data_IF_977447607365
#
_entry.id   IF_977447607365
#
_cell.length_a   1.000
_cell.length_b   1.000
_cell.length_c   1.000
_cell.angle_alpha   90.00
_cell.angle_beta   90.00
_cell.angle_gamma   90.00
#
_symmetry.space_group_name_H-M   'P 1'
#
loop_
_entity.id
_entity.type
_entity.pdbx_description
1 polymer ?
#
# COMPACT_ATOMS: atom_id res chain seq x y z
N UNK A 1 -5.13 -25.16 -19.95
CA UNK A 1 -4.27 -24.02 -19.04
C UNK A 1 -5.29 -25.04 -17.53
N UNK A 2 -4.97 -25.42 -16.58
CA UNK A 2 -5.40 -25.47 -15.45
C UNK A 2 -6.07 -24.39 -14.43
N UNK A 3 -6.86 -23.89 -14.65
CA UNK A 3 -7.25 -22.60 -13.80
C UNK A 3 -7.20 -23.53 -12.12
N UNK A 4 -6.35 -23.76 -11.58
CA UNK A 4 -6.26 -24.62 -10.20
C UNK A 4 -7.28 -23.42 -9.70
N UNK A 5 -8.53 -23.72 -9.67
CA UNK A 5 -9.66 -23.22 -8.82
C UNK A 5 -9.28 -22.79 -7.31
N UNK A 6 -9.13 -22.31 -6.76
CA UNK A 6 -8.48 -22.06 -5.47
C UNK A 6 -9.92 -22.84 -4.55
N UNK A 7 -9.90 -23.66 -4.04
CA UNK A 7 -10.97 -24.28 -3.35
C UNK A 7 -11.10 -23.06 -1.82
N UNK A 8 -11.98 -22.16 -2.52
CA UNK A 8 -12.76 -21.37 -1.76
C UNK A 8 -13.98 -21.90 -0.65
N UNK A 9 -14.59 -21.34 0.32
CA UNK A 9 -15.43 -21.26 0.57
C UNK A 9 -16.56 -20.04 0.07
N UNK A 10 -18.16 -19.86 0.43
CA UNK A 10 -18.48 -19.04 -0.17
C UNK A 10 -18.68 -17.74 -0.02
N UNK A 11 -17.74 -17.67 1.11
CA UNK A 11 -17.89 -16.14 2.28
C UNK A 11 -16.42 -15.78 1.42
N UNK A 12 -15.32 -16.56 1.65
CA UNK A 12 -13.62 -16.41 1.23
C UNK A 12 -13.88 -15.61 -0.58
N UNK A 13 -15.14 -16.68 -1.40
CA UNK A 13 -15.06 -15.81 -2.59
C UNK A 13 -15.80 -14.94 -3.03
N UNK A 14 -16.66 -14.35 -2.01
CA UNK A 14 -17.38 -12.93 -1.78
C UNK A 14 -16.21 -11.97 -1.13
N UNK A 15 -15.41 -12.04 -0.69
CA UNK A 15 -14.74 -11.14 -0.15
C UNK A 15 -13.60 -11.38 -1.24
N UNK A 16 -12.97 -12.22 -1.85
CA UNK A 16 -11.89 -12.41 -2.34
C UNK A 16 -12.60 -11.29 -4.21
N UNK A 17 -13.33 -11.84 -4.30
CA UNK A 17 -14.29 -10.84 -5.27
C UNK A 17 -14.54 -9.50 -5.08
N UNK A 18 -14.91 -8.85 -3.86
CA UNK A 18 -14.64 -7.64 -4.10
C UNK A 18 -12.99 -7.07 -3.22
N UNK A 19 -12.51 -7.68 -3.15
CA UNK A 19 -11.13 -7.32 -2.80
C UNK A 19 -10.39 -7.41 -4.53
N UNK A 20 -11.04 -7.90 -5.60
CA UNK A 20 -10.55 -7.81 -6.92
C UNK A 20 -11.00 -6.83 -7.39
N UNK A 21 -12.43 -6.12 -7.28
CA UNK A 21 -12.85 -5.20 -7.83
C UNK A 21 -12.49 -3.61 -6.94
N UNK A 22 -12.55 -4.16 -5.53
CA UNK A 22 -11.44 -2.85 -5.35
C UNK A 22 -10.24 -2.05 -6.21
N UNK A 23 -9.23 -3.54 -6.49
CA UNK A 23 -8.09 -3.56 -7.01
C UNK A 23 -7.87 -3.03 -8.52
N UNK A 24 -9.01 -3.40 -9.08
CA UNK A 24 -9.45 -3.27 -10.40
C UNK A 24 -9.91 -1.73 -10.31
N UNK A 25 -10.91 -1.31 -9.29
CA UNK A 25 -11.11 0.23 -9.38
C UNK A 25 -10.42 0.90 -8.67
N UNK A 26 -9.00 0.64 -8.03
CA UNK A 26 -7.92 1.18 -7.33
C UNK A 26 -6.84 1.42 -8.59
N UNK A 27 -7.06 0.87 -9.80
CA UNK A 27 -5.87 0.35 -10.96
C UNK A 27 -6.15 1.69 -11.70
N UNK A 28 -7.40 1.62 -12.08
CA UNK A 28 -8.19 2.28 -12.96
C UNK A 28 -8.29 3.77 -12.70
N UNK A 29 -8.48 4.15 -11.54
CA UNK A 29 -8.24 5.55 -10.32
C UNK A 29 -6.83 5.97 -10.83
N UNK A 30 -5.96 5.07 -10.14
CA UNK A 30 -4.60 5.25 -10.36
C UNK A 30 -4.20 5.89 -11.65
N UNK A 31 -4.30 5.10 -13.03
CA UNK A 31 -4.54 5.71 -14.24
C UNK A 31 -5.12 6.76 -14.56
N UNK A 32 -6.21 7.14 -14.38
CA UNK A 32 -7.18 8.14 -14.67
C UNK A 32 -5.75 9.38 -13.65
N UNK A 33 -5.55 9.06 -12.64
CA UNK A 33 -4.95 10.08 -11.90
C UNK A 33 -3.89 10.63 -12.73
N UNK A 34 -2.86 9.58 -12.88
CA UNK A 34 -1.42 9.68 -13.56
C UNK A 34 -1.94 10.81 -15.02
N UNK A 35 -3.02 10.62 -15.75
CA UNK A 35 -3.70 11.87 -17.14
C UNK A 35 -3.82 12.95 -16.62
N UNK A 36 -4.13 12.70 -15.29
CA UNK A 36 -5.08 14.29 -14.92
C UNK A 36 -3.89 15.29 -14.13
N UNK A 37 -3.75 16.55 -15.05
CA UNK A 37 -2.93 17.90 -15.00
C UNK A 37 -3.33 18.48 -13.74
N UNK A 38 -4.47 18.68 -13.29
CA UNK A 38 -5.39 19.60 -12.08
C UNK A 38 -5.27 19.19 -10.92
N UNK A 39 -4.20 19.60 -9.86
CA UNK A 39 -4.17 19.10 -8.67
C UNK A 39 -5.29 19.00 -7.85
N UNK A 40 -5.94 20.18 -8.23
CA UNK A 40 -6.99 19.97 -7.06
C UNK A 40 -8.30 18.80 -7.54
N UNK A 41 -8.33 18.19 -8.07
CA UNK A 41 -8.95 17.51 -8.84
C UNK A 41 -8.33 15.81 -8.37
N UNK A 42 -7.07 16.01 -8.76
CA UNK A 42 -5.87 14.93 -8.53
C UNK A 42 -6.57 14.45 -6.57
N UNK A 43 -5.68 15.98 -5.93
CA UNK A 43 -6.13 15.69 -4.51
C UNK A 43 -7.26 14.93 -4.10
N UNK A 44 -8.50 15.29 -4.47
CA UNK A 44 -9.69 14.56 -4.67
C UNK A 44 -10.04 13.37 -5.05
N UNK A 45 -9.44 12.87 -5.80
CA UNK A 45 -9.29 11.89 -6.78
C UNK A 45 -8.48 10.48 -5.64
N UNK A 46 -7.45 10.95 -5.08
CA UNK A 46 -6.47 10.35 -4.20
C UNK A 46 -7.31 10.17 -2.80
N UNK A 47 -8.07 10.71 -1.81
CA UNK A 47 -8.88 10.93 -1.08
C UNK A 47 -9.44 9.39 -1.74
N UNK A 48 -10.83 9.87 -2.81
CA UNK A 48 -11.34 8.90 -2.87
C UNK A 48 -10.65 6.89 -3.21
N UNK A 49 -9.27 7.23 -3.75
CA UNK A 49 -8.57 6.01 -3.55
C UNK A 49 -8.24 5.60 -2.41
N UNK A 50 -8.18 6.43 -1.89
CA UNK A 50 -7.85 6.02 -0.21
C UNK A 50 -8.42 5.83 0.07
N UNK A 51 -9.68 5.72 0.58
CA UNK A 51 -11.09 5.49 0.89
C UNK A 51 -11.27 3.64 0.38
N UNK A 52 -10.96 3.60 -0.90
CA UNK A 52 -10.54 2.20 -1.17
C UNK A 52 -9.78 1.14 -1.04
N UNK A 53 -8.06 1.98 -0.63
CA UNK A 53 -7.41 0.87 -0.04
C UNK A 53 -7.80 0.61 1.59
N UNK A 54 -8.12 1.33 2.10
CA UNK A 54 -8.94 1.04 3.37
C UNK A 54 -9.77 0.22 3.50
N UNK A 55 -10.64 0.16 2.59
CA UNK A 55 -11.82 -0.67 2.46
C UNK A 55 -11.13 -2.49 2.05
N UNK A 56 -10.19 -2.18 0.90
CA UNK A 56 -9.37 -3.61 0.59
C UNK A 56 -8.46 -4.04 1.86
N UNK A 57 -8.02 -3.17 3.08
CA UNK A 57 -7.61 -3.79 4.00
C UNK A 57 -8.15 -4.30 4.67
N UNK A 58 -9.47 -3.86 5.46
CA UNK A 58 -10.23 -4.51 5.88
C UNK A 58 -10.96 -5.60 5.49
N UNK A 59 -11.34 -5.97 4.39
CA UNK A 59 -11.16 -7.09 3.48
C UNK A 59 -10.88 -7.70 3.44
N UNK A 60 -9.28 -7.82 3.27
CA UNK A 60 -8.20 -8.83 3.44
C UNK A 60 -7.61 -9.32 4.93
N UNK A 61 -8.22 -8.42 5.72
CA UNK A 61 -8.47 -8.88 7.33
C UNK A 61 -9.32 -9.66 7.74
N UNK A 62 -10.47 -9.69 7.12
CA UNK A 62 -11.67 -10.48 7.05
C UNK A 62 -11.11 -11.64 6.25
N UNK A 63 -10.46 -11.63 5.06
CA UNK A 63 -10.28 -12.95 4.24
C UNK A 63 -9.49 -13.58 4.92
N UNK A 64 -8.41 -13.22 5.86
CA UNK A 64 -7.45 -13.71 6.77
C UNK A 64 -7.64 -14.67 8.04
N UNK A 65 -8.99 -13.93 8.75
CA UNK A 65 -9.99 -14.42 9.61
C UNK A 65 -10.53 -15.60 9.61
N UNK A 66 -11.14 -15.45 7.72
CA UNK A 66 -11.99 -16.51 7.88
C UNK A 66 -11.29 -17.99 6.98
N UNK A 67 -9.91 -17.68 7.02
CA UNK A 67 -8.83 -18.87 6.33
C UNK A 67 -8.48 -19.46 7.59
N UNK A 68 -8.54 -18.78 8.71
CA UNK A 68 -7.99 -19.35 10.12
C UNK A 68 -9.18 -19.78 10.94
N UNK A 69 -10.98 -19.52 10.19
CA UNK A 69 -11.54 -20.82 10.96
C UNK A 69 -11.57 -21.70 10.34
N UNK A 70 -11.36 -22.04 9.06
CA UNK A 70 -11.32 -22.95 8.30
C UNK A 70 -10.31 -24.01 8.25
N UNK A 71 -9.16 -23.08 8.49
CA UNK A 71 -7.97 -23.44 8.81
C UNK A 71 -7.79 -25.35 8.96
N UNK A 72 -8.90 -25.65 10.14
CA UNK A 72 -8.40 -26.61 10.61
C UNK A 72 -9.32 -28.13 10.01
N UNK A 73 -10.17 -27.54 9.02
CA UNK A 73 -11.34 -28.29 8.41
C UNK A 73 -10.52 -28.54 7.01
N UNK A 74 -10.13 -27.48 6.37
CA UNK A 74 -9.13 -27.45 4.82
C UNK A 74 -7.73 -28.32 4.81
N UNK A 75 -7.73 -29.02 4.14
CA UNK A 75 -6.19 -29.73 3.70
C UNK A 75 -5.22 -28.64 3.58
N UNK A 76 -3.63 -29.22 3.92
CA UNK A 76 -2.59 -28.09 4.01
C UNK A 76 -2.28 -27.42 3.33
N UNK A 77 -2.81 -28.28 2.04
CA UNK A 77 -2.69 -27.62 0.90
C UNK A 77 -3.42 -26.64 0.22
N UNK A 78 -4.58 -26.70 0.15
CA UNK A 78 -5.64 -25.79 0.36
C UNK A 78 -5.37 -24.10 1.19
N UNK A 79 -4.86 -24.29 2.49
CA UNK A 79 -4.56 -23.74 3.44
C UNK A 79 -3.11 -23.11 3.20
N UNK A 80 -2.35 -22.95 2.73
CA UNK A 80 -1.47 -23.03 2.37
C UNK A 80 -1.68 -21.82 0.65
N UNK A 81 -2.00 -22.39 -0.06
CA UNK A 81 -2.62 -21.92 -1.46
C UNK A 81 -3.39 -20.09 -0.79
N UNK A 82 -4.65 -20.40 0.02
CA UNK A 82 -5.19 -19.59 0.77
C UNK A 82 -3.76 -18.38 1.14
N UNK A 83 -3.03 -19.06 1.84
CA UNK A 83 -2.48 -18.03 2.51
C UNK A 83 -1.52 -17.07 1.38
N UNK A 84 -0.86 -18.01 0.32
CA UNK A 84 0.06 -16.92 -0.89
C UNK A 84 -0.87 -16.44 -1.73
N UNK A 85 -2.09 -16.54 -1.86
CA UNK A 85 -2.97 -15.86 -2.27
C UNK A 85 -3.75 -14.29 -1.69
N UNK A 86 -3.69 -14.44 -0.34
CA UNK A 86 -3.95 -13.63 0.95
C UNK A 86 -2.51 -12.86 0.89
N UNK A 87 -0.86 -13.00 0.68
CA UNK A 87 0.09 -12.87 0.51
C UNK A 87 0.09 -11.82 -0.85
N UNK A 88 -0.64 -12.10 -1.69
CA UNK A 88 -0.23 -11.98 -2.93
C UNK A 88 -1.27 -10.25 -2.63
N UNK A 89 -2.42 -10.69 -2.25
CA UNK A 89 -3.06 -9.56 -2.04
C UNK A 89 -2.59 -8.46 -1.43
N UNK A 90 -1.80 -8.35 0.01
CA UNK A 90 -1.23 -7.59 0.42
C UNK A 90 -0.37 -7.36 -0.33
N UNK A 91 0.97 -7.83 -1.19
CA UNK A 91 1.52 -7.07 -1.53
C UNK A 91 0.86 -5.75 -2.98
N UNK A 92 -0.03 -6.15 -3.48
CA UNK A 92 -0.62 -5.71 -4.57
C UNK A 92 -1.05 -4.23 -3.83
N UNK A 93 -1.88 -4.35 -2.45
CA UNK A 93 -2.12 -3.41 -1.80
C UNK A 93 -1.42 -1.97 -1.51
N UNK A 94 -0.04 -3.01 -0.90
CA UNK A 94 1.49 -2.05 -0.84
C UNK A 94 1.70 -1.23 -1.61
N UNK A 95 2.04 -1.90 -3.13
CA UNK A 95 2.06 -1.35 -4.42
C UNK A 95 0.76 0.00 -4.61
N UNK A 96 -0.37 0.29 -4.10
CA UNK A 96 -1.28 1.08 -4.20
C UNK A 96 -0.82 2.08 -3.43
N UNK A 97 -0.91 1.84 -1.86
CA UNK A 97 -0.03 2.48 -0.81
C UNK A 97 1.25 3.23 -1.32
N UNK A 98 1.89 2.47 -2.00
CA UNK A 98 3.48 3.32 -2.61
C UNK A 98 3.21 4.24 -3.46
N UNK A 99 2.42 4.55 -4.02
CA UNK A 99 1.97 5.06 -5.72
C UNK A 99 1.10 6.11 -4.92
N UNK A 100 0.07 6.34 -4.01
CA UNK A 100 -0.78 6.92 -3.43
C UNK A 100 0.41 7.93 -2.56
N UNK A 101 1.46 7.33 -2.04
CA UNK A 101 2.40 8.24 -1.33
C UNK A 101 3.36 9.16 -2.10
N UNK A 102 3.69 8.61 -3.02
CA UNK A 102 4.59 9.41 -4.00
C UNK A 102 3.47 10.53 -4.85
N UNK A 103 2.02 10.31 -5.10
CA UNK A 103 1.46 11.16 -5.78
C UNK A 103 0.93 12.26 -4.79
N UNK A 104 1.30 12.26 -3.49
CA UNK A 104 0.66 12.77 -2.20
C UNK A 104 2.07 13.88 -2.11
N UNK A 105 2.77 13.34 -2.22
CA UNK A 105 4.31 14.07 -2.36
C UNK A 105 4.80 15.09 -3.44
N UNK A 106 4.40 14.26 -4.75
CA UNK A 106 4.36 14.93 -6.18
C UNK A 106 3.20 16.84 -5.90
N UNK A 107 2.17 16.54 -5.13
CA UNK A 107 1.21 17.30 -5.12
C UNK A 107 1.26 18.23 -3.71
N UNK A 108 2.03 18.04 -2.31
CA UNK A 108 2.90 18.79 -1.44
C UNK A 108 3.74 19.84 -1.58
N UNK A 109 4.68 19.36 -2.70
CA UNK A 109 5.67 19.58 -3.34
C UNK A 109 5.31 20.87 -4.65
N UNK A 110 4.25 20.35 -5.40
CA UNK A 110 4.02 21.58 -6.59
C UNK A 110 3.45 22.78 -5.23
N UNK A 111 2.70 21.93 -4.26
CA UNK A 111 1.89 22.95 -3.66
C UNK A 111 3.13 24.33 -2.86
N UNK A 112 4.29 24.21 -2.32
CA UNK A 112 5.37 24.64 -2.14
C UNK A 112 5.90 25.54 -2.69
N UNK A 113 6.54 24.97 -3.94
CA UNK A 113 7.05 25.44 -5.02
C UNK A 113 6.37 27.01 -5.27
N UNK A 114 4.57 26.47 -5.71
CA UNK A 114 3.77 27.86 -6.26
C UNK A 114 3.66 28.99 -5.06
N UNK A 115 3.85 28.73 -3.18
CA UNK A 115 3.59 29.74 -2.67
C UNK A 115 5.01 30.15 -2.66
N UNK A 116 6.15 29.41 -2.87
CA UNK A 116 7.80 30.52 -2.83
C UNK A 116 7.59 31.73 -3.91
N UNK A 117 7.32 30.76 -5.40
CA UNK A 117 7.30 32.06 -6.68
C UNK A 117 6.46 33.13 -6.17
N UNK A 118 5.81 33.64 -5.30
CA UNK A 118 4.90 34.45 -5.67
C UNK A 118 4.97 35.74 -4.30
N UNK A 119 6.04 35.51 -3.75
CA UNK A 119 6.39 36.55 -2.59
C UNK A 119 8.39 36.58 -2.50
N UNK A 120 8.39 37.95 -3.30
CA UNK A 120 9.73 38.13 -3.36
C UNK A 120 9.71 38.73 -1.79
N UNK A 121 10.79 37.56 -1.68
CA UNK A 121 11.78 38.33 -0.17
C UNK A 121 12.60 37.22 0.42
N UNK A 122 14.07 36.85 0.20
CA UNK A 122 14.93 36.33 0.84
C UNK A 122 14.36 35.29 2.11
N UNK A 123 14.93 33.91 2.18
CA UNK A 123 16.05 33.60 2.81
C UNK A 123 16.33 31.97 2.73
N UNK A 124 17.48 31.31 2.72
CA UNK A 124 17.17 29.79 2.72
C UNK A 124 17.26 28.93 4.00
N UNK A 125 16.64 28.35 3.97
CA UNK A 125 16.35 27.16 4.90
C UNK A 125 16.75 25.54 4.45
N UNK A 126 18.06 25.25 4.63
CA UNK A 126 18.91 24.15 5.13
C UNK A 126 18.17 23.17 6.45
N UNK A 127 17.72 21.88 5.68
CA UNK A 127 18.25 20.92 6.56
C UNK A 127 18.18 19.71 5.96
N UNK A 128 19.42 19.03 5.37
CA UNK A 128 19.48 17.89 4.79
C UNK A 128 19.86 16.65 6.18
N UNK A 129 18.63 16.17 6.29
CA UNK A 129 18.56 14.71 7.26
C UNK A 129 19.00 13.90 6.73
N UNK A 130 20.52 13.43 6.10
CA UNK A 130 21.35 12.07 5.96
C UNK A 130 20.88 11.72 7.48
N UNK A 131 20.20 10.36 7.01
CA UNK A 131 20.56 9.00 7.64
C UNK A 131 20.85 7.74 7.26
N UNK A 132 22.11 7.75 6.43
CA UNK A 132 22.81 6.96 6.61
C UNK A 132 22.63 5.91 7.40
N UNK A 133 22.20 5.02 7.51
CA UNK A 133 22.76 3.75 8.78
C UNK A 133 23.12 2.75 7.92
N UNK A 134 25.04 2.87 8.19
CA UNK A 134 25.30 1.19 7.62
C UNK A 134 25.82 0.93 8.55
N UNK A 135 25.68 -0.24 8.82
CA UNK A 135 25.94 -1.48 9.81
C UNK A 135 27.83 -1.40 9.80
N UNK A 136 28.56 -1.04 11.15
CA UNK A 136 29.47 -2.48 11.77
C UNK A 136 29.31 -2.80 13.13
N UNK A 137 29.46 -4.18 13.31
CA UNK A 137 29.82 -5.25 14.53
C UNK A 137 31.46 -4.36 14.28
N UNK A 138 31.76 -4.36 16.12
CA UNK A 138 32.66 -5.19 16.62
C UNK A 138 33.00 -5.48 18.35
N UNK A 139 33.00 -6.07 18.76
CA UNK A 139 33.35 -7.16 19.99
C UNK A 139 34.24 -5.53 20.93
N UNK A 140 33.21 -5.90 22.28
CA UNK A 140 34.77 -6.46 23.57
C UNK A 140 35.52 -5.76 23.68
N UNK A 141 35.33 -4.89 24.84
CA UNK A 141 36.38 -3.86 26.07
C UNK A 141 35.63 -4.54 27.52
N UNK A 142 36.51 -5.47 28.07
CA UNK A 142 36.36 -5.77 29.80
C UNK A 142 37.26 -4.43 30.17
N UNK A 143 36.42 -3.98 31.59
CA UNK A 143 36.80 -2.89 32.29
C UNK A 143 37.28 -3.75 33.35
N UNK A 144 38.92 -4.21 33.76
CA UNK A 144 38.99 -3.68 35.13
C UNK A 144 39.92 -2.68 35.42
N UNK A 145 39.62 -2.36 37.02
CA UNK A 145 39.72 -1.41 37.32
C UNK A 145 39.62 -1.04 39.19
#
# INVERSE_FOLDING_TARGET
MATTELQMNPQLEQIHGEIRDLFRALSNGFQRLDKMKDSNRQSKQLEELTGKMRECKRLIKEFDREIKDEESKNPPEVNKQLNDEKQSMIKELNSYVAMRKTYMNTLGNKKIELFDMGAGVSEPTADENVKMASSMSTKSLLIMG
#
